data_IF_671008185771
#
_entry.id   IF_671008185771
#
_cell.length_a   1.000
_cell.length_b   1.000
_cell.length_c   1.000
_cell.angle_alpha   90.00
_cell.angle_beta   90.00
_cell.angle_gamma   90.00
#
_symmetry.space_group_name_H-M   'P 1'
#
loop_
_entity.id
_entity.type
_entity.pdbx_description
1 polymer ?
#
# COMPACT_ATOMS: atom_id res chain seq x y z
N UNK A 1 -56.90 2.73 -5.08
CA UNK A 1 -56.46 3.99 -5.23
C UNK A 1 -54.96 4.19 -4.67
N UNK A 2 -53.71 2.76 -5.44
CA UNK A 2 -52.86 2.45 -4.44
C UNK A 2 -51.50 3.54 -5.66
N UNK A 3 -51.11 4.47 -4.54
CA UNK A 3 -49.86 5.32 -4.52
C UNK A 3 -48.91 4.80 -4.94
N UNK A 4 -48.30 4.21 -5.75
CA UNK A 4 -46.50 3.88 -5.69
C UNK A 4 -45.46 5.03 -5.45
N UNK A 5 -44.42 4.95 -4.30
CA UNK A 5 -43.00 5.83 -4.03
C UNK A 5 -42.52 5.58 -5.17
N UNK A 6 -42.74 7.20 -6.08
CA UNK A 6 -41.19 7.27 -6.71
C UNK A 6 -40.17 8.16 -6.46
N UNK A 7 -38.95 6.93 -6.36
CA UNK A 7 -37.61 7.07 -6.35
C UNK A 7 -37.09 8.18 -7.41
N UNK A 8 -37.16 9.25 -6.90
CA UNK A 8 -36.57 10.31 -7.27
C UNK A 8 -34.92 9.95 -7.67
N UNK A 9 -34.30 9.80 -8.86
CA UNK A 9 -32.99 9.89 -9.55
C UNK A 9 -32.12 11.39 -9.14
N UNK A 10 -31.58 12.11 -8.37
CA UNK A 10 -30.77 13.30 -8.43
C UNK A 10 -30.04 13.11 -9.57
N UNK A 11 -29.81 13.54 -10.74
CA UNK A 11 -29.07 13.55 -11.40
C UNK A 11 -28.86 14.85 -11.47
N UNK A 12 -27.90 15.37 -10.76
CA UNK A 12 -26.78 16.51 -10.82
C UNK A 12 -25.38 16.47 -11.39
N UNK A 13 -25.47 15.88 -12.42
CA UNK A 13 -24.49 16.54 -13.94
C UNK A 13 -23.85 17.72 -13.15
N UNK A 14 -22.77 17.83 -12.82
CA UNK A 14 -22.24 19.29 -12.96
C UNK A 14 -20.91 19.23 -13.83
N UNK A 15 -21.38 19.58 -15.02
CA UNK A 15 -20.10 19.89 -15.60
C UNK A 15 -19.04 20.53 -15.06
N UNK A 16 -18.00 19.71 -15.63
CA UNK A 16 -16.34 19.55 -14.88
C UNK A 16 -15.99 20.77 -16.25
N UNK A 17 -15.67 22.03 -15.97
CA UNK A 17 -14.68 22.58 -16.94
C UNK A 17 -13.41 21.95 -17.33
N UNK A 18 -13.02 21.76 -19.04
CA UNK A 18 -11.73 21.19 -19.25
C UNK A 18 -10.45 22.00 -18.89
N UNK A 19 -9.64 21.75 -18.32
CA UNK A 19 -8.43 21.42 -19.06
C UNK A 19 -7.15 20.65 -19.27
N UNK A 20 -7.40 20.02 -20.83
CA UNK A 20 -5.47 20.48 -21.48
C UNK A 20 -4.58 20.52 -20.77
N UNK A 21 -4.00 19.50 -20.42
CA UNK A 21 -2.77 19.26 -20.56
C UNK A 21 -1.52 19.93 -19.18
N UNK A 22 -2.39 20.19 -18.07
CA UNK A 22 -1.28 20.84 -16.97
C UNK A 22 -0.74 19.32 -15.97
N UNK A 23 -0.92 18.31 -16.02
CA UNK A 23 -0.66 17.50 -15.23
C UNK A 23 1.13 17.57 -14.79
N UNK A 24 1.82 17.80 -16.05
CA UNK A 24 2.65 17.84 -15.85
C UNK A 24 3.74 19.25 -16.05
N UNK A 25 3.06 20.45 -14.96
CA UNK A 25 3.46 21.67 -15.07
C UNK A 25 5.47 21.85 -14.40
N UNK A 26 6.27 21.17 -15.27
CA UNK A 26 7.88 20.97 -15.18
C UNK A 26 8.08 22.99 -15.33
N UNK A 27 7.97 23.49 -14.22
CA UNK A 27 9.03 24.90 -14.60
C UNK A 27 9.90 24.90 -15.78
N UNK A 28 9.61 25.79 -16.53
CA UNK A 28 10.81 25.53 -17.53
C UNK A 28 12.21 25.80 -17.49
N UNK A 29 12.98 25.19 -18.65
CA UNK A 29 13.94 24.82 -18.91
C UNK A 29 15.00 25.84 -18.45
N UNK A 30 15.97 25.24 -17.55
CA UNK A 30 17.00 26.22 -17.67
C UNK A 30 17.95 24.99 -17.70
N UNK A 31 18.69 26.06 -19.60
CA UNK A 31 19.84 25.67 -20.18
C UNK A 31 21.37 25.08 -19.12
N UNK A 32 21.44 24.13 -18.51
CA UNK A 32 23.05 24.53 -18.41
C UNK A 32 24.00 23.50 -19.91
N UNK A 33 24.96 24.21 -19.84
CA UNK A 33 25.72 23.80 -21.02
C UNK A 33 27.05 22.95 -20.75
N UNK A 34 27.06 21.80 -19.95
CA UNK A 34 27.80 21.32 -19.13
C UNK A 34 27.14 19.56 -18.67
N UNK A 35 26.84 18.77 -19.39
CA UNK A 35 25.79 17.44 -19.07
C UNK A 35 26.06 16.57 -17.87
N UNK A 36 25.71 16.32 -16.92
CA UNK A 36 25.17 15.35 -15.40
C UNK A 36 24.90 13.92 -15.73
N UNK A 37 25.84 13.10 -15.07
CA UNK A 37 25.94 12.07 -14.97
C UNK A 37 24.57 11.20 -14.53
N UNK A 38 23.58 12.32 -14.76
CA UNK A 38 22.84 11.29 -14.36
C UNK A 38 21.78 10.81 -14.86
N UNK A 39 21.65 11.03 -16.06
CA UNK A 39 20.87 10.21 -17.40
C UNK A 39 21.14 8.94 -18.10
N UNK A 40 22.29 8.69 -17.04
CA UNK A 40 22.33 6.58 -17.13
C UNK A 40 21.27 5.88 -16.17
N UNK A 41 20.81 6.59 -15.18
CA UNK A 41 20.25 5.94 -14.38
C UNK A 41 18.65 5.46 -14.88
N UNK A 42 17.93 6.49 -14.80
CA UNK A 42 16.61 6.54 -15.26
C UNK A 42 16.34 5.19 -16.51
N UNK A 43 17.21 5.37 -17.86
CA UNK A 43 17.45 4.32 -19.09
C UNK A 43 17.82 2.46 -18.39
N UNK A 44 18.31 3.00 -17.16
CA UNK A 44 18.33 1.47 -16.42
C UNK A 44 17.39 1.11 -15.48
N UNK A 45 16.23 1.87 -15.46
CA UNK A 45 15.39 1.47 -14.74
C UNK A 45 14.45 0.64 -15.23
N UNK A 46 14.03 0.92 -16.27
CA UNK A 46 13.04 0.59 -17.00
C UNK A 46 13.39 -0.36 -18.16
N UNK A 47 14.25 -1.28 -18.16
CA UNK A 47 14.86 -1.95 -18.87
C UNK A 47 15.27 -2.50 -20.32
N UNK A 48 15.61 -1.78 -20.49
CA UNK A 48 16.16 -1.69 -22.16
C UNK A 48 17.78 -1.47 -22.20
N UNK A 49 18.18 -2.84 -21.72
CA UNK A 49 19.41 -3.17 -21.86
C UNK A 49 19.70 -4.69 -21.70
N UNK A 50 20.00 -5.45 -22.80
CA UNK A 50 20.55 -6.28 -22.27
C UNK A 50 21.98 -6.27 -21.84
N UNK A 51 21.86 -5.83 -20.80
CA UNK A 51 23.13 -5.99 -19.77
C UNK A 51 23.16 -6.52 -18.65
N UNK A 52 24.78 -7.66 -18.17
CA UNK A 52 25.05 -8.54 -17.17
C UNK A 52 24.63 -7.70 -16.05
N UNK A 53 24.26 -7.53 -15.14
CA UNK A 53 24.55 -7.84 -14.09
C UNK A 53 23.49 -7.47 -13.16
N UNK A 54 23.07 -8.75 -11.91
CA UNK A 54 21.53 -9.24 -11.54
C UNK A 54 21.40 -8.18 -10.15
N UNK A 55 22.32 -6.96 -10.33
CA UNK A 55 22.56 -6.37 -8.47
C UNK A 55 21.74 -5.12 -8.83
N UNK A 56 20.85 -4.32 -9.79
CA UNK A 56 20.74 -2.80 -9.64
C UNK A 56 18.98 -2.72 -10.34
N UNK A 57 18.27 -4.02 -9.95
CA UNK A 57 16.90 -3.27 -10.49
C UNK A 57 15.57 -3.44 -9.55
N UNK A 58 16.71 -3.35 -8.27
CA UNK A 58 15.62 -3.08 -7.24
C UNK A 58 15.58 -1.77 -6.92
N UNK A 59 14.35 -1.14 -6.36
CA UNK A 59 14.49 0.34 -4.89
C UNK A 59 15.32 0.12 -4.38
N UNK A 60 16.75 1.37 -4.64
CA UNK A 60 17.75 1.22 -3.91
C UNK A 60 17.66 0.02 -2.69
N UNK A 61 18.18 -1.17 -2.49
CA UNK A 61 17.68 -1.98 -1.71
C UNK A 61 18.30 -1.79 -0.19
N UNK A 62 17.46 -1.34 0.56
CA UNK A 62 17.87 -1.20 1.98
C UNK A 62 19.14 -1.45 2.36
N UNK A 63 20.01 -0.31 2.47
CA UNK A 63 21.55 -0.63 2.53
C UNK A 63 22.24 -1.71 2.83
N UNK A 64 22.33 -2.64 2.42
CA UNK A 64 22.74 -4.00 2.64
C UNK A 64 23.49 -4.19 3.30
N UNK A 65 24.31 -3.05 3.89
CA UNK A 65 25.39 -2.74 5.04
C UNK A 65 24.78 -1.03 5.83
N UNK A 66 23.30 -1.53 6.31
CA UNK A 66 22.85 0.01 7.31
C UNK A 66 23.78 -0.51 8.57
N UNK A 67 24.81 0.56 9.03
CA UNK A 67 25.52 0.86 9.86
C UNK A 67 24.39 0.25 11.36
N UNK A 68 25.59 -1.01 12.21
CA UNK A 68 24.78 -1.57 12.72
C UNK A 68 23.77 -0.30 13.94
N UNK A 69 24.56 0.39 14.28
CA UNK A 69 23.91 1.66 14.65
C UNK A 69 22.80 2.61 14.47
N UNK A 70 22.56 2.75 13.00
CA UNK A 70 21.43 2.62 12.78
C UNK A 70 20.29 2.31 12.46
N UNK A 71 20.67 0.90 12.31
CA UNK A 71 19.54 -0.14 12.29
C UNK A 71 18.88 -0.23 13.78
N UNK A 72 20.10 -0.32 14.86
CA UNK A 72 19.24 -0.49 16.25
C UNK A 72 18.77 1.16 16.71
N UNK A 73 18.88 1.95 16.57
CA UNK A 73 18.09 3.24 16.96
C UNK A 73 16.86 3.29 15.40
N UNK A 74 16.64 2.60 14.40
CA UNK A 74 15.63 2.85 14.15
C UNK A 74 14.23 1.90 14.30
N UNK A 75 14.94 0.38 14.41
CA UNK A 75 14.40 -0.46 15.54
C UNK A 75 13.70 0.23 16.67
N UNK A 76 14.36 0.56 17.53
CA UNK A 76 13.94 1.43 18.65
C UNK A 76 12.93 2.59 18.77
N UNK A 77 13.12 3.46 17.73
CA UNK A 77 11.88 4.46 17.16
C UNK A 77 10.45 3.76 17.03
N UNK A 78 11.08 2.38 15.83
CA UNK A 78 9.43 1.90 15.89
C UNK A 78 9.06 0.99 16.90
N UNK A 79 9.45 0.52 17.54
CA UNK A 79 9.39 0.27 18.74
C UNK A 79 8.62 1.07 19.91
N UNK A 80 9.27 2.52 19.86
CA UNK A 80 8.52 3.36 20.96
C UNK A 80 7.43 3.86 19.59
N UNK A 81 7.33 3.59 18.52
CA UNK A 81 5.99 4.19 18.07
C UNK A 81 4.71 3.13 18.09
N UNK A 82 5.18 1.98 18.47
CA UNK A 82 3.91 0.99 18.65
C UNK A 82 3.74 0.79 20.72
N UNK A 83 4.54 2.01 21.34
CA UNK A 83 4.33 1.35 22.44
C UNK A 83 2.72 2.11 23.14
N UNK A 84 2.32 3.37 22.15
CA UNK A 84 1.23 3.81 22.55
C UNK A 84 -0.02 3.41 22.29
N UNK A 85 -0.17 2.15 22.57
CA UNK A 85 -1.33 0.95 22.30
C UNK A 85 -1.69 1.11 20.65
N UNK A 86 -1.06 0.94 19.78
CA UNK A 86 -1.05 -0.12 19.02
C UNK A 86 -1.59 -1.27 19.12
N UNK A 87 -2.70 -1.63 18.69
CA UNK A 87 -3.31 -3.40 18.72
C UNK A 87 -2.23 -4.12 17.95
N UNK A 88 -1.19 -4.46 18.40
CA UNK A 88 -0.42 -5.56 17.61
C UNK A 88 -0.41 -6.62 18.81
N UNK A 89 -0.85 -5.78 19.94
CA UNK A 89 -1.07 -7.21 21.04
C UNK A 89 -2.02 -8.20 20.41
N UNK A 90 -1.78 -9.29 21.07
CA UNK A 90 -2.22 -10.88 20.27
C UNK A 90 -1.97 -11.25 18.56
N UNK A 91 -1.03 -9.84 18.18
CA UNK A 91 -0.67 -10.65 16.99
C UNK A 91 0.67 -12.06 16.77
N UNK A 92 0.92 -13.14 16.29
CA UNK A 92 1.88 -13.84 16.25
C UNK A 92 3.11 -13.42 16.26
N UNK A 93 4.01 -13.35 16.49
CA UNK A 93 5.62 -12.74 16.41
C UNK A 93 5.95 -11.95 15.05
N UNK A 94 5.46 -13.52 13.87
CA UNK A 94 5.84 -12.89 12.77
C UNK A 94 5.17 -11.90 12.11
N UNK A 95 3.95 -11.67 12.45
CA UNK A 95 3.20 -10.80 11.98
C UNK A 95 3.26 -9.56 12.62
N UNK A 96 3.86 -9.33 14.13
CA UNK A 96 4.27 -7.78 15.07
C UNK A 96 5.47 -8.14 14.01
N UNK A 97 6.56 -8.43 13.59
CA UNK A 97 7.85 -8.68 12.43
C UNK A 97 7.56 -7.55 11.51
N UNK A 98 6.49 -8.19 10.67
CA UNK A 98 5.63 -7.44 9.48
C UNK A 98 5.59 -6.27 9.11
N UNK A 99 4.46 -6.08 10.34
CA UNK A 99 4.35 -4.65 10.94
C UNK A 99 5.02 -3.42 11.13
N UNK A 100 6.10 -4.10 11.47
CA UNK A 100 7.54 -3.40 12.17
C UNK A 100 8.19 -3.07 11.18
N UNK A 101 8.35 -3.98 10.13
CA UNK A 101 8.81 -3.95 8.65
C UNK A 101 8.35 -2.40 7.80
N UNK A 102 7.08 -2.53 8.01
CA UNK A 102 6.15 -1.26 7.12
C UNK A 102 6.76 0.14 7.74
N UNK A 103 6.66 0.54 9.21
CA UNK A 103 7.22 1.48 9.55
C UNK A 103 8.90 1.80 9.42
N UNK A 104 9.49 0.33 9.71
CA UNK A 104 11.23 0.85 9.48
C UNK A 104 11.24 1.17 7.96
N UNK A 105 10.47 0.86 7.01
CA UNK A 105 10.84 1.70 5.54
C UNK A 105 10.44 2.57 5.50
N UNK A 106 9.42 3.45 6.16
CA UNK A 106 8.85 4.39 6.00
C UNK A 106 9.97 5.52 6.52
N UNK A 107 10.01 4.98 7.58
CA UNK A 107 11.28 5.95 8.71
C UNK A 107 12.76 5.89 8.44
N UNK A 108 13.16 4.65 7.15
CA UNK A 108 14.10 4.86 6.46
C UNK A 108 14.34 5.68 5.66
N UNK A 109 13.02 6.09 5.12
CA UNK A 109 12.83 7.21 3.37
C UNK A 109 12.94 8.14 4.10
N UNK A 110 12.54 8.31 5.17
CA UNK A 110 12.51 9.48 5.81
C UNK A 110 13.86 10.12 6.37
N UNK A 111 14.80 9.53 7.34
CA UNK A 111 15.94 9.49 7.72
C UNK A 111 17.00 9.96 6.59
N UNK A 112 16.80 8.89 4.97
CA UNK A 112 17.48 9.17 4.17
C UNK A 112 17.49 10.39 3.10
N UNK A 113 16.16 10.85 3.23
CA UNK A 113 16.08 12.42 2.23
C UNK A 113 16.50 13.34 2.94
N UNK A 114 16.30 13.61 4.39
CA UNK A 114 17.19 14.51 5.37
C UNK A 114 18.75 14.59 5.72
N UNK A 115 18.89 13.53 5.49
CA UNK A 115 20.85 13.52 5.25
C UNK A 115 21.17 13.57 3.72
N UNK A 116 20.24 13.18 2.75
CA UNK A 116 20.69 13.58 1.32
C UNK A 116 21.41 14.80 1.35
N UNK A 117 21.30 15.92 1.59
CA UNK A 117 22.32 17.29 1.63
C UNK A 117 23.45 17.11 2.25
N UNK A 118 23.99 15.94 1.94
CA UNK A 118 25.65 15.99 2.39
C UNK A 118 26.52 14.99 1.29
N UNK A 119 26.04 15.42 0.10
CA UNK A 119 27.06 14.72 -1.34
C UNK A 119 28.00 15.15 -1.88
N UNK A 120 29.41 14.46 -1.36
CA UNK A 120 30.55 14.48 -1.98
C UNK A 120 30.95 13.34 -1.84
N UNK A 121 30.41 12.07 -2.45
CA UNK A 121 30.90 11.08 -2.96
C UNK A 121 32.19 10.16 -1.54
N UNK A 122 32.55 10.89 -0.84
CA UNK A 122 33.69 10.14 0.20
C UNK A 122 33.26 9.32 1.25
N UNK A 123 34.65 8.04 1.39
CA UNK A 123 34.15 7.28 2.49
C UNK A 123 33.61 7.85 3.86
N UNK A 124 34.30 8.59 3.99
CA UNK A 124 34.37 9.54 5.35
C UNK A 124 32.76 10.05 5.59
N UNK A 125 32.06 10.27 4.53
CA UNK A 125 30.54 10.91 4.23
C UNK A 125 29.53 9.80 4.72
N UNK A 126 29.93 8.61 4.21
CA UNK A 126 29.29 7.54 4.79
C UNK A 126 29.07 7.94 6.10
N UNK A 127 30.40 7.49 6.87
CA UNK A 127 29.86 7.08 8.21
C UNK A 127 29.50 8.33 8.94
N UNK A 128 29.74 9.60 8.54
CA UNK A 128 28.78 10.83 8.76
C UNK A 128 27.30 11.08 8.57
N UNK A 129 27.08 10.41 7.55
CA UNK A 129 25.53 10.23 6.69
C UNK A 129 25.07 8.90 8.19
N UNK A 130 25.80 8.18 8.52
CA UNK A 130 25.05 7.06 8.96
C UNK A 130 24.87 7.25 11.14
N UNK A 131 25.97 8.34 11.02
CA UNK A 131 26.01 8.80 12.34
C UNK A 131 24.89 10.05 12.19
N UNK A 132 24.77 11.16 11.43
CA UNK A 132 23.67 11.93 11.41
C UNK A 132 22.29 11.25 11.28
N UNK A 133 21.56 10.05 10.64
CA UNK A 133 20.32 9.48 10.43
C UNK A 133 20.60 8.64 12.34
N UNK A 134 21.24 8.22 12.45
CA UNK A 134 21.39 7.35 13.66
C UNK A 134 20.91 8.62 15.20
N UNK A 135 21.71 9.68 14.75
CA UNK A 135 21.15 11.35 15.99
C UNK A 135 19.68 11.46 15.31
N UNK A 136 19.18 11.70 14.25
CA UNK A 136 17.50 11.82 14.00
C UNK A 136 16.67 10.99 14.70
N UNK A 137 17.00 9.36 14.10
CA UNK A 137 16.47 8.70 14.73
C UNK A 137 16.21 8.83 16.14
N UNK A 138 17.65 8.74 17.16
CA UNK A 138 17.33 9.13 18.60
C UNK A 138 16.22 10.04 19.05
N UNK A 139 16.52 11.56 18.25
CA UNK A 139 15.67 12.90 18.22
C UNK A 139 14.34 12.52 18.05
N UNK A 140 13.72 11.07 17.30
CA UNK A 140 12.50 10.76 17.10
C UNK A 140 12.22 10.30 18.59
N UNK A 141 12.93 9.38 18.39
CA UNK A 141 12.53 8.45 20.04
C UNK A 141 12.36 9.29 20.74
N UNK A 142 13.09 10.66 21.50
CA UNK A 142 12.93 11.78 22.96
C UNK A 142 11.67 12.34 22.00
N UNK A 143 10.94 12.56 20.75
CA UNK A 143 9.96 13.23 20.85
C UNK A 143 8.66 12.39 20.66
N UNK A 144 9.18 11.10 20.37
CA UNK A 144 7.78 9.87 20.40
C UNK A 144 7.67 9.63 22.04
N UNK A 145 8.51 9.23 22.53
CA UNK A 145 8.53 8.91 24.33
C UNK A 145 7.94 9.94 25.10
N UNK A 146 8.14 11.44 24.76
CA UNK A 146 7.52 12.38 25.39
C UNK A 146 6.06 12.11 25.88
N UNK A 147 5.16 12.08 24.70
CA UNK A 147 3.80 12.10 24.81
C UNK A 147 3.17 11.73 23.67
N UNK A 148 2.15 11.49 23.70
CA UNK A 148 1.14 10.98 22.60
C UNK A 148 1.37 11.76 21.00
N UNK A 149 1.19 13.28 21.89
CA UNK A 149 1.00 14.11 20.73
C UNK A 149 2.42 14.11 20.20
N UNK A 150 3.55 14.17 20.38
CA UNK A 150 5.01 13.99 20.25
C UNK A 150 5.06 12.80 19.00
N UNK A 151 4.48 11.63 19.58
CA UNK A 151 4.22 10.55 18.83
C UNK A 151 3.46 10.79 17.32
N UNK A 152 2.46 11.25 17.42
CA UNK A 152 1.39 11.84 16.30
C UNK A 152 2.07 13.13 15.20
N UNK A 153 3.05 13.76 16.10
CA UNK A 153 3.73 15.31 15.32
C UNK A 153 4.72 13.97 14.10
N UNK A 154 5.57 13.40 15.28
CA UNK A 154 6.81 12.53 14.27
C UNK A 154 5.73 11.77 13.19
N UNK A 155 4.37 10.81 13.40
CA UNK A 155 4.17 10.16 12.58
C UNK A 155 3.85 10.64 10.61
N UNK A 156 3.06 12.81 11.57
CA UNK A 156 2.55 13.75 10.65
C UNK A 156 3.91 13.98 9.73
N UNK A 157 4.99 14.38 10.72
CA UNK A 157 6.57 14.61 10.07
C UNK A 157 6.72 13.44 8.99
N UNK A 158 6.57 12.38 9.46
CA UNK A 158 7.39 11.74 8.17
C UNK A 158 6.46 10.91 7.31
N UNK A 159 4.76 11.70 7.05
CA UNK A 159 4.42 11.50 6.24
C UNK A 159 4.06 12.35 5.24
N UNK A 160 4.37 13.32 5.82
CA UNK A 160 4.41 15.01 4.72
C UNK A 160 5.91 14.75 4.06
N UNK A 161 7.17 14.76 4.52
CA UNK A 161 7.99 14.18 3.59
C UNK A 161 8.05 13.03 2.97
N UNK A 162 7.31 11.92 2.81
CA UNK A 162 7.43 10.96 2.02
C UNK A 162 6.27 11.47 0.90
N UNK A 163 5.42 12.24 1.56
CA UNK A 163 4.53 12.67 0.37
C UNK A 163 5.17 13.45 -0.41
N UNK A 164 6.03 14.24 0.15
CA UNK A 164 6.82 15.42 -0.61
C UNK A 164 7.49 14.85 -1.88
N UNK A 165 8.13 13.69 -1.01
CA UNK A 165 9.31 12.82 -2.10
C UNK A 165 8.88 11.83 -3.20
N UNK A 166 7.19 11.45 -2.87
CA UNK A 166 6.62 11.25 -3.88
C UNK A 166 5.83 11.82 -5.26
N UNK A 167 6.12 12.95 -5.07
CA UNK A 167 6.46 14.01 -6.09
C UNK A 167 6.97 14.55 -6.26
N UNK A 168 7.94 15.16 -5.61
CA UNK A 168 9.50 15.79 -6.49
C UNK A 168 9.90 14.49 -6.82
N UNK A 169 9.94 13.22 -6.71
CA UNK A 169 11.29 11.98 -7.55
C UNK A 169 10.62 11.83 -8.99
N UNK A 170 9.62 12.39 -9.23
CA UNK A 170 9.01 12.18 -10.57
C UNK A 170 10.18 13.15 -11.68
N UNK A 171 11.38 12.75 -11.56
CA UNK A 171 12.03 13.51 -12.29
C UNK A 171 11.90 13.31 -14.02
N UNK A 172 12.09 14.83 -14.66
CA UNK A 172 11.32 14.62 -16.10
C UNK A 172 11.96 13.49 -17.11
N UNK A 173 13.09 12.90 -17.14
CA UNK A 173 13.33 11.72 -17.50
C UNK A 173 12.47 10.37 -17.10
N UNK A 174 11.98 10.22 -15.74
CA UNK A 174 11.26 9.22 -15.44
C UNK A 174 9.68 9.47 -16.06
N UNK A 175 9.43 10.91 -15.92
CA UNK A 175 8.17 11.11 -16.60
C UNK A 175 8.13 11.02 -18.12
N UNK A 176 9.30 10.99 -18.86
CA UNK A 176 9.20 10.88 -20.41
C UNK A 176 9.46 9.32 -20.54
N UNK A 177 9.99 9.22 -19.75
CA UNK A 177 10.54 7.18 -19.88
C UNK A 177 8.43 6.47 -19.86
N UNK A 178 8.17 7.22 -18.39
CA UNK A 178 6.65 6.70 -18.35
C UNK A 178 5.84 7.20 -19.63
N UNK A 179 6.11 8.40 -20.20
CA UNK A 179 5.29 9.12 -21.23
C UNK A 179 5.13 7.65 -22.83
N UNK A 180 6.68 7.84 -22.55
CA UNK A 180 6.79 6.34 -23.65
C UNK A 180 6.21 5.60 -23.68
N UNK A 181 6.16 4.84 -22.29
CA UNK A 181 5.60 3.56 -21.83
C UNK A 181 3.72 3.52 -22.09
N UNK A 182 3.25 4.33 -21.71
CA UNK A 182 2.18 5.10 -22.12
C UNK A 182 1.28 4.68 -23.30
N UNK A 183 2.25 5.23 -24.51
CA UNK A 183 1.65 4.45 -25.63
C UNK A 183 1.61 3.19 -26.17
N UNK A 184 2.25 2.16 -25.18
CA UNK A 184 1.71 0.51 -25.76
C UNK A 184 0.78 0.21 -24.52
N UNK A 185 -0.53 0.04 -25.43
CA UNK A 185 -1.57 -1.17 -24.33
C UNK A 185 -1.01 -1.90 -23.51
N UNK A 186 0.00 -2.97 -23.85
CA UNK A 186 0.63 -3.43 -22.90
C UNK A 186 1.22 -3.38 -21.46
N UNK A 187 1.69 -2.03 -21.61
CA UNK A 187 1.91 -1.38 -20.26
C UNK A 187 1.14 -0.65 -19.53
N UNK A 188 0.02 -1.55 -18.77
CA UNK A 188 -0.71 -1.53 -17.45
C UNK A 188 -0.60 -0.97 -16.21
N UNK A 189 -1.23 -0.08 -15.98
CA UNK A 189 -0.89 0.54 -14.65
C UNK A 189 -0.12 -0.85 -13.80
N UNK A 190 -1.10 -1.67 -13.87
CA UNK A 190 -0.26 -3.16 -12.99
C UNK A 190 1.11 -3.45 -13.27
N UNK A 191 1.38 -3.63 -14.62
CA UNK A 191 2.59 -3.56 -14.89
C UNK A 191 3.61 -2.58 -14.49
N UNK A 192 3.49 -1.19 -14.77
CA UNK A 192 4.14 -0.12 -14.07
C UNK A 192 4.35 -0.22 -12.83
N UNK A 193 3.69 -0.90 -11.77
CA UNK A 193 3.55 -1.22 -10.82
C UNK A 193 4.88 -1.94 -10.18
N UNK A 194 4.56 -3.21 -11.26
CA UNK A 194 5.81 -3.92 -10.93
C UNK A 194 6.96 -3.50 -11.28
N UNK A 195 7.16 -2.75 -12.31
CA UNK A 195 8.54 -2.29 -12.82
C UNK A 195 9.11 -1.16 -12.08
N UNK A 196 7.99 -0.46 -11.22
CA UNK A 196 8.60 0.92 -10.26
C UNK A 196 8.72 0.05 -9.56
N UNK A 197 8.76 -1.01 -8.85
CA UNK A 197 8.79 -2.18 -7.66
C UNK A 197 8.05 -1.53 -6.74
N UNK A 198 6.79 -1.19 -6.73
CA UNK A 198 6.26 0.07 -5.37
C UNK A 198 5.77 -0.97 -3.99
N UNK A 199 5.48 -2.82 -4.64
CA UNK A 199 5.50 -3.73 -3.22
C UNK A 199 6.52 -3.68 -2.72
N UNK A 200 7.91 -3.60 -3.33
CA UNK A 200 9.13 -3.90 -2.80
C UNK A 200 9.49 -5.45 -3.37
N UNK A 201 10.94 -5.87 -3.02
CA UNK A 201 11.39 -6.60 -4.62
C UNK A 201 10.90 -7.57 -4.52
N UNK A 202 9.82 -7.51 -6.23
CA UNK A 202 9.16 -9.03 -6.88
C UNK A 202 7.70 -9.51 -5.86
N UNK A 203 7.27 -8.35 -5.58
CA UNK A 203 5.79 -8.34 -5.25
C UNK A 203 4.97 -9.94 -4.54
N UNK A 204 5.48 -10.61 -3.21
CA UNK A 204 5.11 -11.42 -2.68
C UNK A 204 5.83 -12.80 -2.57
N UNK A 205 6.25 -12.93 -3.66
CA UNK A 205 7.40 -15.09 -3.59
C UNK A 205 8.18 -14.30 -2.69
N UNK A 206 9.32 -13.43 -2.60
CA UNK A 206 10.46 -13.45 -1.62
C UNK A 206 10.19 -12.93 -0.39
N UNK A 207 10.42 -14.16 0.60
CA UNK A 207 9.61 -14.27 1.96
C UNK A 207 10.50 -13.61 3.01
N UNK A 208 11.08 -12.14 2.18
CA UNK A 208 12.18 -11.40 3.49
C UNK A 208 11.60 -10.22 3.80
N UNK A 209 11.31 -9.51 3.01
CA UNK A 209 10.41 -8.26 3.28
C UNK A 209 9.19 -7.62 2.48
N UNK A 210 8.23 -7.53 3.59
CA UNK A 210 7.14 -6.61 2.50
C UNK A 210 7.51 -5.21 2.67
N UNK A 211 7.24 -4.61 1.21
CA UNK A 211 7.28 -3.05 1.00
C UNK A 211 6.04 -2.61 1.64
N UNK A 212 5.70 -1.47 1.90
CA UNK A 212 4.16 -0.79 2.12
C UNK A 212 4.14 -0.05 0.94
N UNK A 213 3.18 -0.53 0.42
CA UNK A 213 3.36 0.69 -0.91
C UNK A 213 2.84 2.13 -0.83
N UNK A 214 2.15 2.50 0.42
CA UNK A 214 1.89 3.84 0.43
C UNK A 214 3.36 4.27 0.95
N UNK A 215 4.13 3.82 1.44
CA UNK A 215 5.65 4.58 1.73
C UNK A 215 6.80 4.50 0.65
N UNK A 216 6.06 3.78 -0.88
CA UNK A 216 6.72 3.93 -1.83
C UNK A 216 6.85 5.48 -2.33
N UNK A 217 8.15 5.79 -2.09
CA UNK A 217 8.73 7.05 -2.78
C UNK A 217 8.58 7.05 -4.65
N UNK A 218 7.77 5.79 -4.75
CA UNK A 218 7.82 5.69 -6.62
C UNK A 218 6.09 5.52 -7.05
N UNK A 219 5.25 5.70 -6.09
CA UNK A 219 3.84 5.52 -5.80
C UNK A 219 3.41 7.42 -6.36
N UNK A 220 3.94 8.48 -6.34
CA UNK A 220 3.42 9.22 -6.83
C UNK A 220 3.36 9.22 -8.50
N UNK A 221 5.04 8.95 -9.10
CA UNK A 221 5.07 8.21 -9.97
C UNK A 221 3.96 7.48 -11.22
N UNK A 222 3.60 6.50 -9.99
CA UNK A 222 2.25 5.74 -10.35
C UNK A 222 1.19 6.14 -10.65
N UNK A 223 0.58 7.09 -9.31
CA UNK A 223 -0.44 8.04 -9.79
C UNK A 223 -0.56 8.71 -10.86
N UNK A 224 0.64 9.60 -11.25
CA UNK A 224 0.81 10.24 -12.58
C UNK A 224 0.73 8.78 -13.60
N UNK A 225 0.98 7.96 -13.92
CA UNK A 225 0.66 7.34 -15.07
C UNK A 225 -0.42 6.91 -15.46
N UNK A 226 -0.95 6.22 -14.24
CA UNK A 226 -1.92 6.02 -13.92
C UNK A 226 -3.36 7.11 -14.91
N UNK A 227 -3.16 8.59 -14.47
CA UNK A 227 -3.82 9.80 -15.04
C UNK A 227 -3.63 9.47 -16.45
N UNK A 228 -2.35 9.75 -16.84
CA UNK A 228 -1.60 9.85 -18.51
C UNK A 228 -2.55 8.49 -19.33
N UNK A 229 -2.37 7.42 -18.74
CA UNK A 229 -2.72 6.14 -19.05
C UNK A 229 -4.26 6.24 -19.34
N UNK A 230 -4.93 6.46 -18.50
CA UNK A 230 -6.54 6.88 -18.81
C UNK A 230 -7.07 7.38 -19.46
N UNK A 231 -6.36 8.61 -19.55
CA UNK A 231 -6.61 9.94 -20.89
C UNK A 231 -6.53 9.59 -21.83
N UNK A 232 -5.19 8.32 -22.43
CA UNK A 232 -4.89 8.11 -23.52
C UNK A 232 -5.59 7.40 -24.00
N UNK A 233 -5.99 6.50 -23.25
CA UNK A 233 -6.43 4.71 -23.98
C UNK A 233 -8.03 4.70 -23.10
N UNK A 234 -8.84 5.47 -23.06
CA UNK A 234 -9.83 6.15 -22.78
C UNK A 234 -10.65 5.17 -21.54
N UNK A 235 -9.66 4.96 -20.85
CA UNK A 235 -9.55 3.72 -19.64
C UNK A 235 -10.25 4.61 -18.29
N UNK A 236 -10.14 4.04 -17.05
CA UNK A 236 -10.76 4.19 -16.24
C UNK A 236 -10.50 3.18 -14.75
N UNK A 237 -9.22 3.05 -14.95
CA UNK A 237 -8.15 2.81 -13.76
C UNK A 237 -7.94 3.40 -12.99
N UNK A 238 -7.75 2.68 -11.60
CA UNK A 238 -7.92 2.99 -10.14
C UNK A 238 -6.07 3.06 -9.69
N UNK A 239 -6.36 3.39 -8.51
CA UNK A 239 -4.83 2.95 -8.28
C UNK A 239 -5.30 1.85 -7.61
N UNK A 240 -6.50 1.26 -7.08
CA UNK A 240 -6.81 -0.02 -6.28
C UNK A 240 -6.76 -1.28 -7.52
N UNK A 241 -7.19 -0.73 -8.73
CA UNK A 241 -6.93 -1.68 -10.13
C UNK A 241 -5.33 -2.00 -10.24
N UNK A 242 -4.79 -1.06 -9.97
CA UNK A 242 -3.50 -1.24 -10.43
C UNK A 242 -2.35 -1.85 -9.07
N UNK A 243 -2.99 -1.91 -8.14
CA UNK A 243 -2.62 -2.80 -6.83
C UNK A 243 -3.19 -3.79 -7.09
N UNK A 244 -3.97 -4.73 -7.44
CA UNK A 244 -4.79 -5.77 -7.71
C UNK A 244 -4.38 -6.29 -8.78
N UNK A 245 -3.94 -5.59 -10.36
CA UNK A 245 -3.15 -6.45 -10.93
C UNK A 245 -1.80 -6.44 -10.54
N UNK A 246 -1.13 -5.37 -9.89
CA UNK A 246 0.53 -5.34 -9.59
C UNK A 246 0.55 -6.66 -8.45
N UNK A 247 -0.02 -6.97 -7.16
CA UNK A 247 -0.19 -8.07 -6.41
C UNK A 247 -0.89 -9.58 -7.18
N UNK A 248 -1.36 -9.58 -8.26
CA UNK A 248 -1.68 -10.79 -9.01
C UNK A 248 -3.09 -10.98 -8.58
N UNK A 249 -3.76 -10.16 -7.98
CA UNK A 249 -5.44 -10.66 -7.72
C UNK A 249 -5.58 -9.90 -6.33
N UNK A 250 -6.72 -9.59 -5.74
CA UNK A 250 -7.47 -9.19 -4.60
C UNK A 250 -7.12 -10.05 -3.35
N UNK A 251 -7.50 -11.20 -3.24
CA UNK A 251 -6.49 -11.44 -2.00
C UNK A 251 -5.23 -11.22 -1.59
N UNK A 252 -4.48 -10.49 -2.79
CA UNK A 252 -3.28 -10.78 -2.55
C UNK A 252 -2.92 -9.28 -2.03
N UNK A 253 -3.92 -7.86 -2.74
CA UNK A 253 -4.01 -6.89 -1.60
C UNK A 253 -4.53 -6.58 -0.31
N UNK A 254 -5.89 -7.48 -0.39
CA UNK A 254 -6.55 -7.78 0.92
C UNK A 254 -5.63 -8.07 1.69
N UNK A 255 -4.20 -9.06 1.94
CA UNK A 255 -3.78 -9.64 2.47
C UNK A 255 -2.77 -8.44 3.20
N UNK A 256 -2.48 -7.40 2.01
CA UNK A 256 -1.14 -6.65 2.04
C UNK A 256 -1.97 -5.53 2.90
N UNK A 257 -3.45 -4.66 2.79
CA UNK A 257 -4.36 -3.99 3.18
C UNK A 257 -4.18 -4.50 4.80
N UNK A 258 -4.18 -5.52 5.07
CA UNK A 258 -4.30 -6.26 6.06
C UNK A 258 -3.13 -6.02 7.08
N UNK A 259 -2.62 -5.75 6.70
CA UNK A 259 -0.88 -5.42 7.19
C UNK A 259 -0.74 -4.10 7.61
N UNK A 260 -1.05 -3.44 6.24
CA UNK A 260 -0.97 -1.96 6.49
C UNK A 260 -1.93 -1.23 7.07
N UNK A 261 -2.60 -1.49 7.77
CA UNK A 261 -3.73 -1.11 8.13
C UNK A 261 -3.07 -0.92 9.77
N UNK A 262 -2.51 -2.12 10.13
CA UNK A 262 -2.03 -2.07 11.16
C UNK A 262 -0.82 -0.78 11.05
N UNK A 263 -0.33 0.06 10.27
CA UNK A 263 0.95 0.89 10.32
C UNK A 263 0.14 2.06 10.84
N UNK A 264 1.01 2.70 11.88
CA UNK A 264 0.21 3.75 12.36
C UNK A 264 1.13 5.18 11.75
N UNK A 265 2.10 4.95 10.60
CA UNK A 265 2.03 6.27 9.61
C UNK A 265 1.28 5.91 8.46
N UNK A 266 0.52 4.69 7.68
CA UNK A 266 -0.10 4.84 6.36
C UNK A 266 -1.60 3.97 6.90
N UNK A 267 -2.08 3.71 7.89
CA UNK A 267 -2.77 2.67 8.79
C UNK A 267 -4.21 3.67 8.20
N UNK A 268 -4.36 4.94 8.01
CA UNK A 268 -5.59 5.38 7.39
C UNK A 268 -5.78 5.07 5.87
N UNK A 269 -4.74 5.69 5.09
CA UNK A 269 -4.59 5.41 3.38
C UNK A 269 -4.82 3.50 3.40
N UNK A 270 -4.45 2.75 3.88
CA UNK A 270 -4.67 1.49 4.11
C UNK A 270 -6.24 0.79 4.15
N UNK A 271 -6.76 1.51 5.51
CA UNK A 271 -7.98 1.80 5.57
C UNK A 271 -9.27 1.57 4.36
N UNK A 272 -8.71 3.10 3.77
CA UNK A 272 -9.63 3.66 2.67
C UNK A 272 -9.40 3.06 1.14
N UNK A 273 -8.21 2.08 1.09
CA UNK A 273 -8.19 1.43 0.19
C UNK A 273 -9.06 -0.41 0.45
N UNK A 274 -9.01 -0.30 1.61
CA UNK A 274 -9.53 -1.98 1.91
C UNK A 274 -10.88 -1.21 1.80
N UNK A 275 -11.63 -0.40 2.03
CA UNK A 275 -13.13 0.26 2.13
C UNK A 275 -13.25 0.31 0.68
N UNK A 276 -12.59 1.12 -0.47
CA UNK A 276 -12.55 0.95 -1.69
C UNK A 276 -12.53 -0.64 -2.52
N UNK A 277 -11.91 -1.45 -2.07
CA UNK A 277 -12.19 -2.82 -2.40
C UNK A 277 -12.99 -3.89 -1.82
N UNK A 278 -13.90 -3.38 -0.61
CA UNK A 278 -15.03 -3.85 -0.05
C UNK A 278 -16.57 -3.41 -0.92
N UNK A 279 -15.90 -1.83 -1.16
CA UNK A 279 -17.06 -1.68 -2.52
C UNK A 279 -17.40 -2.27 -3.80
N UNK A 280 -16.12 -2.69 -4.32
CA UNK A 280 -15.91 -3.17 -5.22
C UNK A 280 -16.19 -4.62 -5.43
N UNK A 281 -16.47 -4.95 -3.97
CA UNK A 281 -16.76 -6.89 -3.85
C UNK A 281 -18.27 -6.48 -3.69
N UNK A 282 -18.82 -5.52 -3.23
CA UNK A 282 -20.42 -5.51 -2.76
C UNK A 282 -20.80 -4.74 -4.12
N UNK A 283 -20.36 -4.02 -4.98
CA UNK A 283 -20.97 -4.18 -6.42
C UNK A 283 -21.35 -4.67 -7.05
N UNK A 284 -20.42 -6.09 -7.15
CA UNK A 284 -20.23 -7.40 -7.83
C UNK A 284 -21.32 -8.15 -7.65
N UNK A 285 -22.02 -7.77 -6.24
CA UNK A 285 -22.91 -8.69 -5.51
C UNK A 285 -22.08 -10.46 -4.60
N UNK A 286 -20.98 -9.70 -4.24
CA UNK A 286 -20.22 -10.75 -3.44
C UNK A 286 -20.57 -10.59 -2.39
N UNK A 287 -21.53 -12.04 -1.79
CA UNK A 287 -21.96 -12.68 -0.05
C UNK A 287 -20.60 -13.49 0.44
N UNK A 288 -20.71 -13.59 1.89
CA UNK A 288 -19.54 -13.50 2.68
C UNK A 288 -18.88 -14.79 1.84
N UNK A 289 -19.28 -15.80 1.27
CA UNK A 289 -18.36 -17.02 0.45
C UNK A 289 -17.81 -16.72 -0.98
N UNK A 290 -18.22 -16.04 -1.16
CA UNK A 290 -17.51 -15.62 -2.66
C UNK A 290 -15.95 -14.75 -1.94
N UNK A 291 -16.16 -13.83 -1.23
CA UNK A 291 -14.27 -13.68 -0.44
C UNK A 291 -13.93 -14.54 0.24
N UNK A 292 -14.47 -15.45 1.14
CA UNK A 292 -13.74 -16.37 1.48
C UNK A 292 -13.19 -17.23 0.58
N UNK A 293 -13.88 -17.73 -0.68
CA UNK A 293 -13.22 -18.90 -1.55
C UNK A 293 -12.17 -17.77 -2.64
N UNK A 294 -12.16 -16.47 -2.59
CA UNK A 294 -10.82 -16.21 -2.84
C UNK A 294 -9.98 -16.35 -1.97
N UNK A 295 -10.54 -15.90 -1.01
CA UNK A 295 -8.95 -15.37 0.13
C UNK A 295 -8.16 -17.12 0.16
N UNK A 296 -8.83 -18.48 0.32
CA UNK A 296 -9.08 -19.40 -0.03
C UNK A 296 -7.64 -20.01 -1.31
N UNK A 297 -8.01 -19.26 -2.30
CA UNK A 297 -7.60 -19.61 -3.54
C UNK A 297 -5.77 -19.48 -3.28
N UNK A 298 -5.13 -17.72 -2.66
CA UNK A 298 -3.99 -18.12 -2.26
C UNK A 298 -3.56 -18.87 -1.10
N UNK A 299 -4.04 -19.53 -0.14
CA UNK A 299 -3.69 -20.77 0.24
C UNK A 299 -2.93 -21.81 0.30
N UNK A 300 -3.28 -22.07 -1.05
CA UNK A 300 -2.59 -22.93 -1.98
C UNK A 300 -0.94 -22.24 -1.92
N UNK A 301 -0.66 -21.48 -2.58
CA UNK A 301 0.66 -20.87 -2.63
C UNK A 301 1.35 -20.49 -1.43
N UNK A 302 0.33 -20.37 -0.06
CA UNK A 302 1.13 -19.97 1.08
C UNK A 302 0.92 -20.90 1.70
N UNK A 303 2.12 -21.93 2.54
CA UNK A 303 2.24 -23.34 3.35
C UNK A 303 2.14 -22.69 4.33
N UNK A 304 1.69 -21.72 5.46
CA UNK A 304 2.04 -21.51 6.32
C UNK A 304 0.18 -20.96 7.03
N UNK A 305 0.14 -21.00 8.26
CA UNK A 305 -0.89 -20.64 9.22
C UNK A 305 -2.28 -19.93 8.49
N UNK A 306 -3.68 -20.36 8.23
CA UNK A 306 -4.51 -19.30 8.05
C UNK A 306 -4.55 -17.91 8.98
N UNK A 307 -4.10 -17.50 9.70
CA UNK A 307 -4.59 -17.18 10.61
C UNK A 307 -4.45 -15.42 10.65
N UNK A 308 -3.61 -15.08 9.75
CA UNK A 308 -3.91 -13.61 9.61
C UNK A 308 -4.47 -12.72 8.14
N UNK A 309 -3.59 -12.96 7.29
CA UNK A 309 -3.42 -13.31 5.90
C UNK A 309 -5.17 -13.50 5.24
N UNK A 310 -5.91 -15.03 5.43
CA UNK A 310 -7.35 -14.96 5.33
C UNK A 310 -8.19 -14.63 5.99
N UNK A 311 -8.18 -14.58 7.56
CA UNK A 311 -8.91 -14.44 8.69
C UNK A 311 -9.83 -12.69 8.69
N UNK A 312 -7.90 -11.88 8.71
CA UNK A 312 -8.24 -10.09 8.78
C UNK A 312 -9.48 -9.81 7.69
N UNK A 313 -8.77 -10.07 6.63
CA UNK A 313 -9.28 -9.18 5.10
C UNK A 313 -10.92 -10.15 5.47
N UNK A 314 -11.52 -11.20 5.49
CA UNK A 314 -13.26 -11.64 5.80
C UNK A 314 -13.97 -11.01 6.82
N UNK A 315 -12.71 -11.27 7.88
CA UNK A 315 -13.58 -10.70 9.14
C UNK A 315 -13.92 -9.01 9.08
N UNK A 316 -12.85 -7.87 8.41
CA UNK A 316 -13.00 -6.89 8.30
C UNK A 316 -14.50 -6.54 7.09
N UNK A 317 -14.40 -7.32 6.06
CA UNK A 317 -15.35 -7.23 4.89
C UNK A 317 -16.55 -7.62 5.53
N UNK A 318 -17.23 -8.44 6.60
CA UNK A 318 -18.13 -8.90 7.02
C UNK A 318 -18.58 -7.90 7.88
N UNK A 319 -17.95 -7.37 8.34
CA UNK A 319 -18.26 -6.19 9.64
C UNK A 319 -18.66 -4.85 8.27
N UNK A 320 -17.87 -4.55 7.20
CA UNK A 320 -17.95 -4.11 6.02
C UNK A 320 -19.77 -4.12 5.82
N UNK A 321 -20.08 -5.38 5.32
CA UNK A 321 -21.15 -5.72 4.49
C UNK A 321 -22.47 -5.99 5.54
N UNK A 322 -21.97 -6.04 6.56
CA UNK A 322 -23.34 -6.18 7.67
C UNK A 322 -23.74 -4.81 7.93
N UNK A 323 -22.44 -3.93 8.30
CA UNK A 323 -22.59 -2.40 8.38
C UNK A 323 -23.59 -1.69 6.88
N UNK A 324 -22.90 -1.92 5.39
CA UNK A 324 -23.71 -1.71 4.52
C UNK A 324 -24.65 -1.68 3.87
N UNK A 325 -25.18 -3.24 4.45
CA UNK A 325 -26.53 -3.47 4.23
C UNK A 325 -27.10 -3.86 5.22
N UNK A 326 -26.94 -2.98 6.03
CA UNK A 326 -27.54 -3.14 7.53
C UNK A 326 -28.90 -4.16 7.88
N UNK A 327 -27.50 -5.42 7.95
CA UNK A 327 -27.75 -6.80 8.09
C UNK A 327 -27.78 -7.07 9.92
N UNK A 328 -28.82 -8.00 10.14
CA UNK A 328 -29.13 -8.59 11.41
C UNK A 328 -27.52 -9.33 12.00
N UNK A 329 -27.21 -9.05 13.33
CA UNK A 329 -25.80 -9.19 13.55
C UNK A 329 -25.73 -10.69 13.73
N UNK A 330 -27.02 -11.45 14.31
CA UNK A 330 -26.94 -12.44 14.20
C UNK A 330 -26.48 -13.21 13.32
N UNK A 331 -27.06 -12.93 11.51
CA UNK A 331 -26.26 -13.71 10.59
C UNK A 331 -25.23 -13.71 10.31
N UNK A 332 -23.93 -12.70 11.03
CA UNK A 332 -22.66 -13.05 10.90
C UNK A 332 -22.13 -13.15 11.75
N UNK A 333 -22.76 -13.14 13.15
CA UNK A 333 -22.42 -13.00 14.46
C UNK A 333 -21.10 -14.98 14.47
N UNK A 334 -22.14 -16.01 13.93
CA UNK A 334 -21.27 -17.46 14.29
C UNK A 334 -19.74 -17.23 13.88
N UNK A 335 -19.89 -16.49 12.20
CA UNK A 335 -18.45 -16.36 11.48
C UNK A 335 -17.54 -15.77 12.46
N UNK A 336 -17.63 -14.17 12.76
CA UNK A 336 -17.18 -13.43 13.55
C UNK A 336 -16.46 -14.62 15.15
N UNK A 337 -17.23 -15.14 15.39
CA UNK A 337 -17.04 -15.66 16.58
C UNK A 337 -15.53 -16.68 16.38
N UNK A 338 -15.58 -17.59 15.20
CA UNK A 338 -14.95 -18.52 14.50
C UNK A 338 -13.85 -18.01 14.53
N UNK A 339 -14.46 -16.91 13.54
CA UNK A 339 -12.60 -15.86 12.88
C UNK A 339 -12.14 -15.11 14.41
N UNK A 340 -12.39 -14.89 15.48
CA UNK A 340 -11.82 -14.50 17.01
C UNK A 340 -11.08 -15.56 17.27
N UNK A 341 -11.61 -17.01 17.29
CA UNK A 341 -10.76 -18.03 17.66
C UNK A 341 -9.25 -18.49 17.82
N UNK A 342 -8.55 -18.64 18.23
CA UNK A 342 -6.93 -18.32 17.85
C UNK A 342 -6.75 -19.70 16.79
N UNK A 343 -7.39 -20.56 16.95
CA UNK A 343 -7.62 -22.08 16.31
C UNK A 343 -8.86 -21.87 15.29
N UNK A 344 -8.88 -21.99 14.51
CA UNK A 344 -10.37 -23.18 13.64
C UNK A 344 -10.20 -24.26 13.07
N UNK A 345 -11.62 -24.60 12.86
CA UNK A 345 -11.62 -25.62 11.45
C UNK A 345 -12.29 -24.82 10.31
N UNK A 346 -11.34 -25.10 9.49
CA UNK A 346 -12.06 -24.41 7.54
C UNK A 346 -13.35 -25.37 7.60
N UNK A 347 -13.54 -26.85 7.70
CA UNK A 347 -14.86 -27.86 7.40
C UNK A 347 -15.93 -26.92 8.05
N UNK A 348 -15.37 -26.21 9.46
CA UNK A 348 -16.41 -25.63 10.18
C UNK A 348 -16.63 -24.26 9.75
N UNK A 349 -16.25 -23.36 9.68
CA UNK A 349 -15.97 -22.36 8.94
C UNK A 349 -17.12 -22.23 7.74
N UNK A 350 -16.48 -23.44 6.53
CA UNK A 350 -17.58 -23.24 5.25
C UNK A 350 -18.51 -23.36 5.63
N UNK A 351 -19.17 -24.44 6.17
CA UNK A 351 -20.47 -24.64 6.78
C UNK A 351 -21.36 -23.49 7.35
N UNK A 352 -20.71 -22.60 8.25
CA UNK A 352 -21.14 -21.46 8.84
C UNK A 352 -21.47 -20.31 7.97
N UNK A 353 -20.45 -20.34 7.46
CA UNK A 353 -20.73 -19.19 5.81
C UNK A 353 -21.74 -19.77 4.97
N UNK A 354 -21.79 -21.10 4.51
CA UNK A 354 -23.14 -21.76 3.63
C UNK A 354 -24.39 -21.07 4.28
N UNK A 355 -24.56 -21.70 5.78
CA UNK A 355 -25.46 -21.18 6.48
C UNK A 355 -26.06 -19.90 6.74
N UNK A 356 -24.85 -18.74 6.89
CA UNK A 356 -25.18 -17.22 6.90
C UNK A 356 -25.39 -16.92 5.26
N UNK A 357 -24.77 -17.08 4.30
CA UNK A 357 -25.01 -17.04 3.15
C UNK A 357 -26.45 -17.08 2.22
N UNK A 358 -26.96 -18.46 2.60
CA UNK A 358 -28.38 -18.67 2.54
C UNK A 358 -29.37 -17.82 3.25
N UNK A 359 -29.30 -17.31 4.52
CA UNK A 359 -29.93 -16.33 5.48
C UNK A 359 -29.90 -15.02 4.46
N UNK A 360 -28.96 -14.74 4.52
CA UNK A 360 -28.51 -13.42 3.92
C UNK A 360 -29.21 -13.13 2.77
N UNK A 361 -28.99 -13.90 1.89
CA UNK A 361 -29.92 -14.57 0.21
C UNK A 361 -31.07 -14.39 0.53
N UNK A 362 -32.11 -14.76 1.38
CA UNK A 362 -33.27 -14.55 1.52
C UNK A 362 -33.47 -13.45 2.54
N UNK A 363 -33.10 -12.80 3.16
CA UNK A 363 -33.29 -11.42 3.56
C UNK A 363 -32.88 -10.57 2.39
N UNK A 364 -32.06 -10.68 1.70
CA UNK A 364 -32.56 -9.59 0.40
C UNK A 364 -33.23 -9.71 -0.46
N UNK A 365 -33.64 -10.74 -0.96
CA UNK A 365 -34.61 -10.74 -1.90
C UNK A 365 -36.27 -10.38 -1.44
N UNK A 366 -36.06 -10.38 -0.15
CA UNK A 366 -37.34 -10.19 0.25
C UNK A 366 -38.47 -11.55 0.65
N UNK A 367 -39.56 -11.27 1.26
CA UNK A 367 -40.56 -12.24 1.18
C UNK A 367 -40.95 -12.69 -0.09
#
# INVERSE_FOLDING_TARGET
MTSTPVIVRSTNSTKIPRPLLTAFNLSASVRFSDGPYDSVHAKRLLGDLKSTLGEERASPPIPTSMGKKVANAVGRLVTSLHSYGQNTDGLPSGYKEKVRSFELHAIMAYLETRCLALESGQPHEKELRQRKMARLARGGIDLVESSKDGRDEFISTVREFISERQWTEITPELADDLIEKVQSIENTPGEIFKKLDIGGESTWVSRKRMGNPFASPKLGALMGYIGVYNEQHHTSWTLLDAFIAGYGGEANVAGMLSLARLSCIYGGEARQMDEELFDMWLERGWIIGHVLDIQKKQLHIIRRPWAYTVKDPLKQYILYFTRALSLPELYTANILELLNREKFNIKELLSVVEESDEQITDFLIGP
#
